data_IF_533708707141
#
_entry.id   IF_533708707141
#
_cell.length_a   1.000
_cell.length_b   1.000
_cell.length_c   1.000
_cell.angle_alpha   90.00
_cell.angle_beta   90.00
_cell.angle_gamma   90.00
#
_symmetry.space_group_name_H-M   'P 1'
#
loop_
_entity.id
_entity.type
_entity.pdbx_description
1 polymer ?
#
# COMPACT_ATOMS: atom_id res chain seq x y z
N UNK A 1 -5.30 -4.81 11.05
CA UNK A 1 -4.70 -4.18 9.98
C UNK A 1 -3.79 -3.26 10.58
N UNK A 2 -2.88 -2.87 9.32
CA UNK A 2 -1.69 -2.40 9.24
C UNK A 2 -1.65 -1.32 8.32
N UNK A 3 -0.95 -0.11 9.08
CA UNK A 3 -0.79 0.99 8.04
C UNK A 3 0.60 1.81 8.24
N UNK A 4 1.94 2.04 7.15
CA UNK A 4 2.80 2.49 7.71
C UNK A 4 2.66 3.89 6.44
N UNK A 5 2.82 5.21 7.39
CA UNK A 5 2.78 6.51 6.52
C UNK A 5 3.82 7.34 6.60
N UNK A 6 3.94 8.73 6.11
CA UNK A 6 5.34 9.75 6.47
C UNK A 6 4.68 9.80 8.10
N UNK A 7 3.43 10.07 8.98
CA UNK A 7 3.45 10.67 9.46
C UNK A 7 2.87 9.14 11.00
N UNK A 8 3.13 7.79 10.48
CA UNK A 8 2.90 6.67 11.67
C UNK A 8 3.93 5.51 10.74
N UNK A 9 4.04 4.69 11.95
CA UNK A 9 4.72 3.28 11.65
C UNK A 9 3.51 2.08 11.48
N UNK A 10 2.52 2.66 12.47
CA UNK A 10 1.07 1.72 12.58
C UNK A 10 -0.17 2.37 12.39
N UNK A 11 -0.73 1.33 11.96
CA UNK A 11 -2.48 2.07 11.73
C UNK A 11 -2.70 3.01 13.20
N UNK A 12 -2.38 2.52 14.21
CA UNK A 12 -2.89 3.83 15.26
C UNK A 12 -1.80 4.82 15.53
N UNK A 13 -0.64 4.45 15.31
CA UNK A 13 0.24 6.16 15.15
C UNK A 13 -0.16 6.99 14.03
N UNK A 14 -0.24 6.10 12.93
CA UNK A 14 -1.00 7.23 11.05
C UNK A 14 -2.47 7.68 11.98
N UNK A 15 -3.47 7.09 12.47
CA UNK A 15 -4.82 7.52 13.11
C UNK A 15 -4.70 8.68 14.15
N UNK A 16 -3.78 8.13 14.93
CA UNK A 16 -3.68 9.65 16.06
C UNK A 16 -3.12 10.48 15.34
N UNK A 17 -1.83 10.78 14.56
CA UNK A 17 -0.99 11.90 13.92
C UNK A 17 -2.55 12.81 12.77
N UNK A 18 -2.87 11.45 12.11
CA UNK A 18 -4.36 12.30 11.29
C UNK A 18 -5.38 13.38 11.98
N UNK A 19 -6.07 12.96 13.13
CA UNK A 19 -6.78 13.21 14.19
C UNK A 19 -5.87 14.58 14.54
N UNK A 20 -5.06 14.78 14.95
CA UNK A 20 -4.15 15.61 15.59
C UNK A 20 -3.59 16.57 14.99
N UNK A 21 -3.76 16.50 13.49
CA UNK A 21 -3.65 17.50 12.65
C UNK A 21 -1.61 17.67 12.07
N UNK A 22 -1.30 16.43 12.84
CA UNK A 22 0.29 16.59 12.35
C UNK A 22 0.42 16.40 10.63
N UNK A 23 1.43 17.03 10.06
CA UNK A 23 1.73 16.54 9.04
C UNK A 23 3.34 16.61 9.09
N UNK A 24 4.10 15.74 8.43
CA UNK A 24 5.61 15.19 8.40
C UNK A 24 6.03 15.31 7.24
N UNK A 25 6.04 16.66 6.43
CA UNK A 25 7.21 17.37 5.38
C UNK A 25 8.34 17.35 5.67
N UNK A 26 9.33 16.69 4.45
CA UNK A 26 10.80 17.31 4.55
C UNK A 26 11.09 17.62 3.22
N UNK A 27 12.32 18.55 2.99
CA UNK A 27 12.83 18.64 1.60
C UNK A 27 13.72 17.35 1.53
N UNK A 28 13.64 17.18 0.04
CA UNK A 28 14.52 16.32 -0.64
C UNK A 28 16.03 16.51 -0.75
N UNK A 29 17.19 15.56 -0.01
CA UNK A 29 17.75 16.28 -0.37
C UNK A 29 19.02 16.34 -1.14
N UNK A 30 18.32 15.13 -2.31
CA UNK A 30 19.38 14.89 -3.78
C UNK A 30 18.17 15.44 -5.02
N UNK A 31 16.94 15.79 -4.25
CA UNK A 31 16.31 16.15 -5.95
C UNK A 31 15.78 17.83 -6.05
N UNK A 32 16.31 18.28 -6.87
CA UNK A 32 15.71 19.90 -7.31
C UNK A 32 14.80 19.49 -8.23
N UNK A 33 13.75 20.50 -8.24
CA UNK A 33 12.89 20.43 -9.63
C UNK A 33 13.64 21.47 -10.96
N UNK A 34 13.49 21.70 -12.08
CA UNK A 34 13.54 22.39 -13.45
C UNK A 34 14.15 23.76 -12.67
N UNK A 35 13.95 24.27 -12.56
CA UNK A 35 14.47 25.48 -11.75
C UNK A 35 15.51 25.55 -11.02
N UNK A 36 16.03 24.18 -10.33
CA UNK A 36 16.91 23.98 -9.17
C UNK A 36 16.78 24.57 -7.90
N UNK A 37 15.25 24.44 -7.83
CA UNK A 37 14.47 24.57 -5.82
C UNK A 37 14.58 23.50 -5.26
N UNK A 38 14.48 22.98 -4.30
CA UNK A 38 14.73 21.52 -3.40
C UNK A 38 13.07 21.27 -3.50
N UNK A 39 12.72 20.50 -3.67
CA UNK A 39 10.92 20.12 -3.18
C UNK A 39 10.60 19.49 -2.18
N UNK A 40 9.43 20.02 -1.73
CA UNK A 40 8.69 18.72 -0.33
C UNK A 40 8.12 17.64 -0.97
N UNK A 41 8.78 16.75 -0.02
CA UNK A 41 8.01 15.21 0.56
C UNK A 41 7.64 14.72 1.66
N UNK A 42 6.27 13.73 1.10
CA UNK A 42 6.48 13.00 2.63
C UNK A 42 6.48 11.91 2.80
N UNK A 43 7.96 11.33 3.60
CA UNK A 43 8.38 10.40 3.41
C UNK A 43 8.42 9.81 4.58
N UNK A 44 8.91 7.84 4.33
CA UNK A 44 8.59 7.30 5.56
C UNK A 44 10.08 7.17 6.06
N UNK A 45 10.43 7.85 7.25
CA UNK A 45 11.79 7.98 8.02
C UNK A 45 12.12 6.66 8.38
N UNK A 46 13.24 6.52 8.68
CA UNK A 46 13.60 4.89 8.95
C UNK A 46 13.90 3.47 7.92
N UNK A 47 13.50 3.93 7.22
CA UNK A 47 13.52 3.28 5.74
C UNK A 47 15.05 3.70 5.14
N UNK A 48 15.52 2.91 4.72
CA UNK A 48 16.98 3.04 4.07
C UNK A 48 16.92 4.18 2.77
N UNK A 49 17.96 5.15 3.25
CA UNK A 49 17.66 6.23 2.69
C UNK A 49 18.43 5.95 1.07
N UNK A 50 19.25 5.11 0.59
CA UNK A 50 19.95 5.15 -0.01
C UNK A 50 19.48 4.10 -1.08
N UNK A 51 17.98 4.06 -1.19
CA UNK A 51 17.20 3.26 -2.23
C UNK A 51 17.17 3.90 -3.40
N UNK A 52 17.85 3.84 -4.51
CA UNK A 52 17.61 4.42 -5.75
C UNK A 52 16.53 4.30 -6.89
N UNK A 53 16.21 3.02 -6.58
CA UNK A 53 15.08 2.28 -7.19
C UNK A 53 13.71 2.07 -6.72
N UNK A 54 12.51 2.94 -7.37
CA UNK A 54 11.34 2.84 -6.24
C UNK A 54 10.88 1.78 -5.54
N UNK A 55 10.93 0.20 -6.75
CA UNK A 55 10.54 -1.20 -6.12
C UNK A 55 11.10 -1.49 -5.07
N UNK A 56 12.35 -1.41 -4.57
CA UNK A 56 13.73 -1.62 -3.87
C UNK A 56 12.93 -1.21 -2.59
N UNK A 57 12.26 0.37 -2.63
CA UNK A 57 11.65 1.01 -1.74
C UNK A 57 10.69 0.38 -1.85
N UNK A 58 9.58 0.59 -2.14
CA UNK A 58 8.20 -0.20 -2.05
C UNK A 58 8.29 -1.37 -1.28
N UNK A 59 9.19 -2.35 -1.76
CA UNK A 59 9.51 -3.51 -1.03
C UNK A 59 9.71 -3.37 0.14
N UNK A 60 10.38 -2.70 0.74
CA UNK A 60 10.78 -2.28 2.31
C UNK A 60 9.88 -1.96 2.95
N UNK A 61 8.87 -0.91 2.39
CA UNK A 61 7.86 -0.41 2.87
C UNK A 61 6.76 -1.18 3.09
N UNK A 62 6.18 -2.68 2.07
CA UNK A 62 5.32 -3.24 2.42
C UNK A 62 6.07 -4.90 3.31
N UNK A 63 7.56 -4.67 3.49
CA UNK A 63 7.59 -5.67 4.27
C UNK A 63 7.39 -5.53 5.63
N UNK A 64 8.29 -4.27 6.07
CA UNK A 64 7.78 -3.65 7.40
C UNK A 64 6.06 -3.85 8.07
N UNK A 65 5.51 -3.60 6.73
CA UNK A 65 3.93 -3.47 6.87
C UNK A 65 3.58 -4.87 7.07
N UNK A 66 3.87 -5.41 6.53
CA UNK A 66 3.31 -7.01 6.69
C UNK A 66 3.99 -7.19 7.50
N UNK A 67 5.28 -7.71 8.40
CA UNK A 67 5.73 -8.09 9.43
C UNK A 67 5.23 -7.81 10.50
N UNK A 68 4.74 -6.93 10.59
CA UNK A 68 3.74 -6.37 11.84
C UNK A 68 2.33 -6.83 11.76
N UNK A 69 1.68 -6.98 11.08
CA UNK A 69 0.44 -7.62 10.56
C UNK A 69 0.58 -9.06 11.22
N UNK A 70 1.66 -9.69 10.58
CA UNK A 70 1.47 -10.86 10.23
C UNK A 70 1.78 -11.30 12.47
N UNK A 71 3.02 -10.50 12.78
CA UNK A 71 3.57 -10.47 14.42
C UNK A 71 2.31 -10.71 15.08
N UNK A 72 1.55 -9.82 14.56
CA UNK A 72 -0.06 -10.05 15.71
C UNK A 72 -1.13 -10.72 15.21
N UNK A 73 -1.21 -11.04 14.18
CA UNK A 73 -2.49 -11.25 14.23
C UNK A 73 -1.99 -13.06 13.76
N UNK A 74 -1.54 -13.06 12.54
CA UNK A 74 -1.18 -14.58 12.29
C UNK A 74 -0.13 -15.66 12.95
N UNK A 75 -0.04 -14.77 14.12
CA UNK A 75 0.51 -16.07 15.22
C UNK A 75 0.24 -16.91 15.82
N UNK A 76 -1.09 -15.64 16.24
CA UNK A 76 -2.69 -16.10 16.85
C UNK A 76 -3.51 -17.21 16.42
N UNK A 77 -3.90 -16.70 14.84
CA UNK A 77 -4.41 -18.21 14.12
C UNK A 77 -3.53 -19.09 13.81
N UNK A 78 -2.15 -19.04 13.94
CA UNK A 78 -1.35 -20.73 13.96
C UNK A 78 -1.58 -21.69 15.60
N UNK A 79 -1.48 -20.34 16.81
CA UNK A 79 -2.05 -21.31 17.92
C UNK A 79 -2.57 -22.24 17.77
N UNK A 80 -3.87 -22.30 17.32
CA UNK A 80 -4.97 -22.72 17.46
C UNK A 80 -5.43 -23.56 16.83
N UNK A 81 -5.73 -25.44 16.95
CA UNK A 81 -5.42 -26.38 16.18
C UNK A 81 -6.67 -26.89 15.34
N UNK A 82 -6.71 -25.34 13.90
CA UNK A 82 -7.62 -25.71 12.95
C UNK A 82 -7.02 -26.15 11.76
N UNK A 83 -7.10 -27.47 10.97
CA UNK A 83 -6.54 -27.42 9.51
C UNK A 83 -5.93 -26.10 9.17
N UNK A 84 -4.98 -26.03 8.69
CA UNK A 84 -4.00 -25.00 7.79
C UNK A 84 -4.71 -24.12 6.80
N UNK A 85 -5.36 -22.40 7.65
CA UNK A 85 -6.45 -22.07 6.57
C UNK A 85 -6.09 -21.59 5.87
N UNK A 86 -6.31 -21.32 4.22
CA UNK A 86 -6.17 -21.17 3.01
C UNK A 86 -6.06 -19.15 3.33
N UNK A 87 -4.60 -18.71 3.24
CA UNK A 87 -4.61 -17.25 3.26
C UNK A 87 -4.26 -16.79 1.43
N UNK A 88 -5.21 -16.25 1.18
CA UNK A 88 -5.65 -15.56 0.07
C UNK A 88 -4.82 -14.09 -0.38
N UNK A 89 -3.56 -13.33 -0.94
CA UNK A 89 -3.29 -12.39 -0.72
C UNK A 89 -3.64 -11.92 -2.26
N UNK A 90 -3.84 -10.47 -2.07
CA UNK A 90 -4.63 -9.29 -3.25
C UNK A 90 -3.38 -8.07 -3.08
N UNK A 91 -2.66 -8.02 -3.89
CA UNK A 91 -1.71 -7.09 -3.82
C UNK A 91 -2.42 -5.79 -4.83
N UNK A 92 -2.91 -3.99 -4.22
CA UNK A 92 -3.30 -3.21 -5.10
C UNK A 92 -1.95 -2.46 -5.35
N UNK A 93 -1.88 -2.29 -7.00
CA UNK A 93 -0.30 -1.37 -7.16
C UNK A 93 -0.89 -0.37 -8.48
N UNK A 94 0.26 0.61 -8.40
CA UNK A 94 0.27 1.94 -9.46
C UNK A 94 -0.38 0.98 -10.65
N UNK A 95 -1.34 2.40 -11.52
CA UNK A 95 -1.85 1.76 -12.89
C UNK A 95 -0.68 1.49 -13.63
N UNK A 96 -0.84 0.28 -14.85
CA UNK A 96 0.34 0.20 -15.32
C UNK A 96 0.40 1.32 -16.45
N UNK A 97 -1.21 2.25 -16.44
CA UNK A 97 -1.36 3.50 -17.78
C UNK A 97 -0.48 5.02 -17.05
N UNK A 98 -0.11 4.80 -15.83
CA UNK A 98 0.90 5.98 -15.12
C UNK A 98 2.13 5.90 -16.29
N UNK A 99 1.46 6.93 -16.91
CA UNK A 99 2.84 7.37 -17.38
C UNK A 99 4.11 7.74 -16.91
N UNK A 100 5.22 7.15 -16.54
CA UNK A 100 6.14 7.45 -16.23
C UNK A 100 7.70 6.37 -16.38
N UNK A 101 8.38 6.42 -16.47
CA UNK A 101 9.55 5.60 -16.11
C UNK A 101 9.33 3.86 -15.00
N UNK A 102 9.54 2.71 -16.00
CA UNK A 102 9.16 1.94 -15.25
C UNK A 102 8.01 1.66 -13.92
N UNK A 103 6.84 1.41 -14.45
CA UNK A 103 6.17 1.08 -13.64
C UNK A 103 5.51 -0.36 -14.55
N UNK A 104 6.09 -0.85 -15.47
CA UNK A 104 5.64 -1.88 -16.50
C UNK A 104 5.65 -3.24 -15.49
N UNK A 105 5.73 -4.23 -16.60
CA UNK A 105 5.82 -5.95 -15.64
C UNK A 105 6.88 -6.01 -14.50
N UNK A 106 8.07 -5.29 -15.04
CA UNK A 106 9.18 -5.41 -13.74
C UNK A 106 8.46 -5.53 -12.24
N UNK A 107 7.62 -4.33 -12.04
CA UNK A 107 7.29 -3.90 -10.64
C UNK A 107 6.43 -4.94 -10.11
N UNK A 108 5.60 -5.68 -11.05
CA UNK A 108 4.65 -6.46 -10.40
C UNK A 108 5.56 -7.67 -9.61
N UNK A 109 6.48 -7.99 -11.00
CA UNK A 109 6.92 -9.20 -10.59
C UNK A 109 8.00 -9.31 -9.49
N UNK A 110 8.29 -7.86 -9.06
CA UNK A 110 9.27 -8.32 -7.53
C UNK A 110 8.47 -7.80 -6.51
N UNK A 111 7.19 -7.42 -6.41
CA UNK A 111 5.81 -7.17 -5.35
C UNK A 111 5.47 -9.13 -5.11
N UNK A 112 5.26 -9.41 -6.33
CA UNK A 112 4.95 -10.71 -6.40
C UNK A 112 6.31 -11.65 -6.08
N UNK A 113 7.12 -11.48 -6.24
CA UNK A 113 8.10 -12.43 -5.37
C UNK A 113 8.04 -12.05 -4.35
N UNK A 114 8.63 -10.68 -3.54
CA UNK A 114 8.42 -10.42 -2.31
C UNK A 114 7.02 -10.70 -1.11
N UNK A 115 6.19 -11.19 -2.15
CA UNK A 115 4.95 -11.60 -1.45
C UNK A 115 4.91 -13.47 -1.05
N UNK A 116 5.81 -13.78 -2.20
CA UNK A 116 5.48 -15.22 -2.24
C UNK A 116 7.09 -15.76 -1.76
N UNK A 117 8.22 -14.72 -1.31
CA UNK A 117 9.15 -15.12 -0.40
C UNK A 117 8.62 -15.01 0.85
N UNK A 118 7.45 -14.47 1.18
CA UNK A 118 7.76 -13.39 2.72
C UNK A 118 6.05 -15.09 2.92
N UNK A 119 5.41 -15.39 2.10
CA UNK A 119 4.33 -16.04 2.28
C UNK A 119 3.82 -17.48 1.66
N UNK A 120 4.96 -17.94 0.45
CA UNK A 120 4.59 -19.04 -0.60
C UNK A 120 3.65 -18.27 -1.48
N UNK A 121 3.03 -19.78 -1.93
CA UNK A 121 2.29 -19.81 -3.11
C UNK A 121 0.93 -19.16 -3.19
N UNK A 122 0.43 -18.04 -2.23
CA UNK A 122 -0.60 -17.48 -1.46
C UNK A 122 -1.56 -16.30 -2.31
N UNK A 123 -0.76 -15.58 -3.25
CA UNK A 123 -1.09 -14.67 -4.35
C UNK A 123 -1.95 -15.33 -5.49
N UNK A 124 -2.96 -14.43 -5.01
CA UNK A 124 -4.33 -14.75 -5.97
C UNK A 124 -4.36 -13.48 -6.88
N UNK A 125 -3.95 -12.54 -6.78
CA UNK A 125 -3.87 -11.59 -7.73
C UNK A 125 -3.41 -10.06 -7.68
N UNK A 126 -2.50 -9.68 -8.41
CA UNK A 126 -2.18 -8.34 -8.53
C UNK A 126 -3.32 -7.46 -9.38
N UNK A 127 -3.44 -6.41 -8.39
CA UNK A 127 -4.19 -5.37 -9.10
C UNK A 127 -3.55 -4.38 -9.56
N UNK A 128 -3.79 -3.72 -10.84
CA UNK A 128 -3.14 -2.52 -11.48
C UNK A 128 -4.68 -1.50 -11.72
N UNK A 129 -5.14 -0.96 -10.79
CA UNK A 129 -6.38 0.14 -11.42
C UNK A 129 -6.26 1.11 -10.63
N UNK A 130 -4.34 1.31 -9.91
CA UNK A 130 -4.16 2.80 -9.60
C UNK A 130 -4.66 2.99 -8.09
N UNK A 131 -5.43 4.25 -7.94
CA UNK A 131 -6.20 4.54 -6.92
C UNK A 131 -7.79 3.60 -6.59
N UNK A 132 -8.13 3.10 -7.21
CA UNK A 132 -9.00 2.01 -6.69
C UNK A 132 -8.47 0.58 -6.77
N UNK A 133 -7.51 0.70 -7.22
CA UNK A 133 -6.76 -1.04 -6.62
C UNK A 133 -7.64 -1.82 -5.55
N UNK A 134 -7.30 -1.08 -4.52
CA UNK A 134 -7.60 -1.68 -3.01
C UNK A 134 -9.14 -1.97 -3.37
N UNK A 135 -10.40 -1.27 -3.83
CA UNK A 135 -11.52 -1.26 -4.03
C UNK A 135 -11.95 -2.40 -4.93
N UNK A 136 -11.08 -2.51 -5.66
CA UNK A 136 -10.49 -4.12 -6.70
C UNK A 136 -10.38 -5.63 -6.03
N UNK A 137 -9.15 -5.30 -5.27
CA UNK A 137 -9.14 -6.30 -4.42
C UNK A 137 -9.83 -6.18 -3.50
N UNK A 138 -10.76 -5.63 -2.85
CA UNK A 138 -11.88 -6.19 -1.86
C UNK A 138 -12.69 -6.87 -2.49
N UNK A 139 -13.35 -6.15 -4.05
CA UNK A 139 -14.25 -7.20 -4.67
C UNK A 139 -13.93 -8.64 -5.17
N UNK A 140 -12.75 -8.85 -5.56
CA UNK A 140 -12.37 -9.86 -6.04
C UNK A 140 -11.93 -10.83 -4.26
N UNK A 141 -11.72 -10.65 -3.20
CA UNK A 141 -11.51 -11.32 -2.05
C UNK A 141 -13.01 -11.72 -1.81
N UNK A 142 -13.93 -10.98 -1.70
CA UNK A 142 -15.42 -11.16 -1.96
C UNK A 142 -15.71 -12.18 -1.93
N UNK A 143 -15.57 -12.34 -3.72
CA UNK A 143 -15.62 -13.86 -4.14
C UNK A 143 -15.39 -14.99 -3.53
N UNK A 144 -13.80 -14.98 -2.65
CA UNK A 144 -12.99 -16.06 -2.46
C UNK A 144 -13.57 -16.36 -1.25
N UNK A 145 -14.20 -15.66 -0.23
CA UNK A 145 -15.05 -15.68 1.09
C UNK A 145 -16.03 -16.50 0.62
N UNK A 146 -17.00 -15.46 -0.24
CA UNK A 146 -18.39 -16.20 -0.61
C UNK A 146 -18.10 -17.60 -1.18
N UNK A 147 -17.41 -18.09 -1.80
CA UNK A 147 -16.74 -19.39 -2.54
C UNK A 147 -16.10 -20.45 -1.25
N UNK A 148 -15.65 -20.10 -0.48
CA UNK A 148 -15.22 -20.61 0.47
C UNK A 148 -14.87 -19.59 1.92
N UNK A 149 -16.22 -20.16 2.73
CA UNK A 149 -15.88 -18.89 4.07
C UNK A 149 -14.94 -19.46 4.84
N UNK A 150 -14.41 -20.08 5.14
CA UNK A 150 -13.22 -20.52 6.00
C UNK A 150 -11.55 -19.72 5.25
N UNK A 151 -11.77 -18.88 4.11
CA UNK A 151 -10.88 -18.54 3.82
C UNK A 151 -10.68 -17.27 4.32
N UNK A 152 -8.84 -16.71 4.36
CA UNK A 152 -8.50 -15.89 5.14
C UNK A 152 -7.85 -14.77 3.90
N UNK A 153 -8.29 -14.00 3.76
CA UNK A 153 -8.07 -12.49 2.78
C UNK A 153 -6.87 -11.54 2.89
N UNK A 154 -5.93 -10.87 2.49
CA UNK A 154 -4.85 -10.39 3.22
C UNK A 154 -4.95 -9.39 2.00
N UNK A 155 -5.30 -8.33 2.25
CA UNK A 155 -5.68 -7.02 1.31
C UNK A 155 -4.84 -6.17 1.81
N UNK A 156 -3.73 -5.71 0.17
CA UNK A 156 -2.80 -4.47 0.28
C UNK A 156 -2.44 -3.48 -0.40
N UNK A 157 -2.11 -2.32 -0.70
CA UNK A 157 -1.73 -1.53 -1.54
C UNK A 157 -0.21 -1.03 -0.67
N UNK A 158 0.59 -0.98 -1.73
CA UNK A 158 2.18 -0.19 -1.52
C UNK A 158 2.21 0.97 -2.70
N UNK A 159 2.68 2.11 -2.71
CA UNK A 159 2.88 3.29 -3.68
C UNK A 159 4.06 4.12 -2.53
N UNK A 160 5.38 4.21 -3.64
CA UNK A 160 6.22 5.29 -3.70
C UNK A 160 6.17 6.28 -4.93
N UNK A 161 5.72 7.78 -4.32
CA UNK A 161 6.37 8.77 -5.08
C UNK A 161 7.66 9.56 -5.23
N UNK A 162 8.40 8.85 -4.37
CA UNK A 162 9.30 9.91 -4.04
C UNK A 162 11.04 9.37 -4.77
N UNK A 163 10.77 8.04 -5.51
CA UNK A 163 12.11 8.32 -6.81
C UNK A 163 12.52 8.98 -7.85
N UNK A 164 13.96 9.24 -7.90
CA UNK A 164 13.86 10.75 -8.95
C UNK A 164 13.60 10.29 -10.19
N UNK A 165 13.10 8.94 -10.77
CA UNK A 165 12.92 9.28 -11.86
C UNK A 165 11.35 8.96 -11.98
N UNK A 166 10.68 9.12 -11.01
CA UNK A 166 9.21 9.43 -10.61
C UNK A 166 9.42 11.27 -9.99
N UNK A 167 9.95 11.60 -9.43
CA UNK A 167 9.74 13.23 -9.56
C UNK A 167 10.40 13.43 -10.86
N UNK A 168 11.09 13.19 -11.24
CA UNK A 168 11.43 13.95 -12.73
C UNK A 168 10.27 13.93 -13.92
N UNK A 169 9.53 13.01 -13.80
CA UNK A 169 7.96 12.60 -14.49
C UNK A 169 7.19 13.52 -14.06
N UNK A 170 7.05 13.69 -12.67
CA UNK A 170 5.77 14.81 -11.97
C UNK A 170 6.13 15.88 -12.41
N UNK A 171 7.40 16.32 -12.21
CA UNK A 171 8.25 17.88 -12.62
C UNK A 171 7.80 18.21 -14.05
N UNK A 172 8.15 16.89 -14.89
CA UNK A 172 7.87 17.56 -16.03
C UNK A 172 5.99 17.47 -16.76
N UNK A 173 5.64 16.83 -15.85
CA UNK A 173 3.75 17.10 -16.05
C UNK A 173 3.50 17.96 -15.46
N UNK A 174 4.32 19.06 -14.80
CA UNK A 174 3.42 20.63 -14.01
C UNK A 174 2.63 19.62 -12.86
N UNK A 175 3.51 18.57 -11.77
CA UNK A 175 2.40 17.84 -11.27
C UNK A 175 3.09 17.51 -9.96
N UNK A 176 4.07 17.98 -10.14
CA UNK A 176 4.98 18.09 -8.87
C UNK A 176 5.15 19.57 -7.65
N UNK A 177 4.66 19.64 -6.65
CA UNK A 177 5.09 20.53 -5.72
C UNK A 177 5.96 21.13 -6.05
N UNK A 178 6.63 22.48 -5.90
CA UNK A 178 7.56 23.40 -5.85
C UNK A 178 7.93 24.63 -5.29
N UNK A 179 8.29 24.52 -4.77
CA UNK A 179 8.69 25.94 -3.44
C UNK A 179 8.61 27.48 -5.00
N UNK A 180 8.92 27.02 -6.43
CA UNK A 180 9.67 27.81 -7.44
C UNK A 180 7.77 28.66 -8.11
N UNK A 181 7.07 27.71 -8.24
CA UNK A 181 6.29 27.71 -9.06
C UNK A 181 4.77 27.86 -8.85
N UNK A 182 3.77 28.85 -8.81
CA UNK A 182 2.44 28.61 -8.26
C UNK A 182 1.34 27.34 -8.42
N UNK A 183 1.82 26.03 -8.34
CA UNK A 183 0.99 25.07 -9.14
C UNK A 183 -0.24 24.69 -7.84
N UNK A 184 -1.08 25.17 -7.86
CA UNK A 184 -2.13 25.15 -7.32
C UNK A 184 -2.44 23.93 -6.67
N UNK A 185 -2.93 23.20 -7.94
CA UNK A 185 -2.86 21.65 -7.83
C UNK A 185 -2.16 20.67 -8.64
N UNK A 186 -0.71 21.14 -7.98
CA UNK A 186 0.36 20.09 -7.69
C UNK A 186 0.48 19.29 -6.36
N UNK A 187 1.01 18.43 -6.29
CA UNK A 187 1.22 17.02 -5.28
C UNK A 187 2.18 17.10 -4.45
N UNK A 188 2.76 17.10 -3.33
CA UNK A 188 3.62 16.52 -2.34
C UNK A 188 3.70 14.88 -2.82
N UNK A 189 4.88 14.89 -3.28
CA UNK A 189 5.35 13.66 -3.32
C UNK A 189 5.25 12.68 -1.97
N UNK A 190 4.89 11.63 -1.65
CA UNK A 190 4.67 10.46 -0.65
C UNK A 190 4.49 9.20 -0.95
N UNK A 191 5.07 8.24 0.24
CA UNK A 191 4.73 6.74 0.26
C UNK A 191 3.60 6.60 0.89
N UNK A 192 3.52 5.25 1.06
CA UNK A 192 2.59 4.62 1.69
C UNK A 192 2.73 3.10 1.90
N UNK A 193 2.32 2.32 2.90
CA UNK A 193 1.39 0.74 2.52
C UNK A 193 0.28 1.19 3.99
N UNK A 194 -0.40 0.16 2.88
CA UNK A 194 -1.64 -0.51 4.13
C UNK A 194 -1.99 -1.68 3.88
N UNK A 195 -2.00 -2.78 4.51
CA UNK A 195 -2.68 -4.03 4.57
C UNK A 195 -3.78 -4.62 5.53
N UNK A 196 -4.75 -4.89 5.34
CA UNK A 196 -5.66 -5.04 5.96
C UNK A 196 -6.01 -7.05 5.98
N UNK A 197 -6.92 -7.96 7.23
CA UNK A 197 -7.50 -9.07 6.98
C UNK A 197 -8.85 -9.03 6.98
N UNK A 198 -9.34 -9.57 5.72
CA UNK A 198 -10.69 -9.37 5.74
C UNK A 198 -11.43 -11.25 5.85
N UNK A 199 -11.85 -11.28 6.36
CA UNK A 199 -13.07 -12.98 6.80
C UNK A 199 -14.06 -12.59 6.60
N UNK A 200 -14.73 -13.99 6.65
CA UNK A 200 -16.30 -14.17 6.88
C UNK A 200 -16.63 -13.52 8.26
N UNK A 201 -17.54 -12.58 8.61
CA UNK A 201 -18.30 -11.96 9.75
C UNK A 201 -18.58 -12.71 10.49
N UNK A 202 -19.27 -14.38 10.25
CA UNK A 202 -19.67 -15.56 11.41
C UNK A 202 -18.73 -16.40 11.46
N UNK A 203 -17.39 -16.05 10.77
CA UNK A 203 -16.61 -17.34 10.91
C UNK A 203 -15.79 -16.60 12.29
N UNK A 204 -15.29 -15.14 11.56
CA UNK A 204 -14.94 -13.92 12.47
C UNK A 204 -15.23 -14.02 14.02
N UNK A 205 -16.60 -14.10 14.29
CA UNK A 205 -17.95 -14.21 15.55
C UNK A 205 -17.26 -15.38 16.09
N UNK A 206 -17.56 -16.90 15.50
CA UNK A 206 -17.44 -18.01 16.28
C UNK A 206 -16.36 -18.51 16.62
N UNK A 207 -15.03 -17.71 16.41
CA UNK A 207 -13.28 -17.69 16.67
C UNK A 207 -13.26 -16.75 17.49
N UNK A 208 -14.22 -15.56 18.27
CA UNK A 208 -13.92 -14.29 18.93
C UNK A 208 -12.87 -13.58 18.49
N UNK A 209 -12.53 -13.92 17.28
CA UNK A 209 -11.65 -12.87 16.70
C UNK A 209 -12.11 -11.41 16.92
N UNK A 210 -11.62 -10.18 16.75
CA UNK A 210 -11.37 -8.83 17.02
C UNK A 210 -11.58 -8.44 15.84
N UNK A 211 -12.92 -7.75 15.38
CA UNK A 211 -13.45 -7.42 14.29
C UNK A 211 -13.71 -5.75 14.76
N UNK A 212 -12.77 -5.12 13.50
CA UNK A 212 -12.19 -3.99 13.67
C UNK A 212 -13.60 -2.99 12.83
N UNK A 213 -14.38 -3.60 11.39
CA UNK A 213 -14.99 -2.71 11.02
C UNK A 213 -15.62 -4.04 9.89
N UNK A 214 -16.84 -3.97 9.86
CA UNK A 214 -17.62 -4.74 9.08
C UNK A 214 -17.79 -4.04 7.68
N UNK A 215 -17.41 -4.50 6.49
CA UNK A 215 -17.71 -4.00 4.85
C UNK A 215 -19.62 -4.73 4.52
N UNK A 216 -20.07 -3.87 4.20
CA UNK A 216 -21.55 -4.24 4.16
C UNK A 216 -21.96 -4.49 2.58
N UNK A 217 -21.38 -2.77 1.80
CA UNK A 217 -21.52 -3.04 0.21
C UNK A 217 -20.31 -2.28 -0.39
N UNK A 218 -20.05 -2.44 -1.10
CA UNK A 218 -18.97 -2.06 -2.09
C UNK A 218 -19.69 -1.78 -3.50
N UNK A 219 -18.96 -0.97 -4.00
CA UNK A 219 -19.41 0.07 -5.43
C UNK A 219 -17.98 -0.20 -6.23
N UNK A 220 -18.60 -0.55 -7.31
CA UNK A 220 -17.19 -0.41 -8.18
C UNK A 220 -17.62 0.64 -9.24
N UNK A 221 -16.63 1.54 -10.17
CA UNK A 221 -17.24 2.43 -11.26
C UNK A 221 -15.74 2.79 -12.02
N UNK A 222 -16.17 3.04 -13.83
CA UNK A 222 -14.70 3.49 -14.29
C UNK A 222 -14.89 4.56 -14.42
N UNK A 223 -14.52 5.53 -14.62
CA UNK A 223 -14.01 7.03 -15.24
C UNK A 223 -13.95 6.60 -16.67
N UNK A 224 -15.16 7.28 -17.47
CA UNK A 224 -15.13 7.39 -19.33
C UNK A 224 -14.00 8.43 -19.35
N UNK A 225 -12.72 8.44 -20.02
CA UNK A 225 -12.20 8.79 -20.58
C UNK A 225 -12.29 9.92 -21.79
#
# INVERSE_FOLDING_TARGET
ANCITPVGLTAAQTAASVRAGICRFVIHDDYHDRSGKPITVAKIQGIRDEVSDVIERMRDIAEICLDDLTAEYLSSLCEGQSPARQINFFLGVSSRQRRGPDFGNSNMIVLQHVVQELYGNHVKAIISQGNASFHHAVSESAKVIQSTPDALCIIGCVDSLIANSILNWLDGDGRLKSSGHGRQHALIASEAACFVVIEDLEQARRAGRPILARISTLGLAEERQ
#
